data_IF_346245909497
#
_entry.id   IF_346245909497
#
_cell.length_a   1.000
_cell.length_b   1.000
_cell.length_c   1.000
_cell.angle_alpha   90.00
_cell.angle_beta   90.00
_cell.angle_gamma   90.00
#
_symmetry.space_group_name_H-M   'P 1'
#
loop_
_entity.id
_entity.type
_entity.pdbx_description
1 polymer ?
#
# COMPACT_ATOMS: atom_id res chain seq x y z
N UNK A 1 -3.62 1.53 -20.61
CA UNK A 1 -3.15 0.16 -20.74
C UNK A 1 -3.41 -0.87 -19.34
N UNK A 2 -3.23 -0.23 -17.92
CA UNK A 2 -2.92 -0.78 -16.78
C UNK A 2 -5.19 -1.46 -16.57
N UNK A 3 -6.18 -0.44 -17.14
CA UNK A 3 -7.33 -0.83 -17.11
C UNK A 3 -7.96 -1.86 -17.56
N UNK A 4 -7.21 -2.15 -18.62
CA UNK A 4 -7.81 -3.43 -19.59
C UNK A 4 -6.75 -4.80 -19.26
N UNK A 5 -5.79 -4.78 -18.42
CA UNK A 5 -5.58 -5.46 -17.67
C UNK A 5 -6.26 -5.73 -16.03
N UNK A 6 -6.60 -4.86 -15.24
CA UNK A 6 -7.75 -4.89 -14.32
C UNK A 6 -9.42 -5.25 -15.05
N UNK A 7 -9.60 -4.84 -15.99
CA UNK A 7 -10.84 -5.94 -16.65
C UNK A 7 -10.74 -6.63 -16.90
N UNK A 8 -9.39 -7.58 -17.86
CA UNK A 8 -9.03 -9.16 -17.51
C UNK A 8 -9.33 -9.81 -16.71
N UNK A 9 -8.59 -9.38 -15.23
CA UNK A 9 -8.45 -10.13 -14.18
C UNK A 9 -9.75 -10.17 -13.67
N UNK A 10 -10.55 -8.79 -13.71
CA UNK A 10 -12.08 -8.89 -13.04
C UNK A 10 -12.87 -9.72 -13.77
N UNK A 11 -12.65 -10.48 -15.07
CA UNK A 11 -13.33 -11.31 -15.58
C UNK A 11 -12.94 -13.02 -15.27
N UNK A 12 -11.96 -13.31 -15.77
CA UNK A 12 -10.89 -14.09 -14.99
C UNK A 12 -11.19 -14.66 -13.36
N UNK A 13 -11.56 -13.72 -12.50
CA UNK A 13 -11.41 -13.93 -10.72
C UNK A 13 -12.90 -14.08 -10.72
N UNK A 14 -14.32 -13.79 -11.97
CA UNK A 14 -15.46 -13.43 -11.59
C UNK A 14 -15.59 -12.54 -10.09
N UNK A 15 -15.19 -11.24 -10.43
CA UNK A 15 -15.41 -10.32 -9.98
C UNK A 15 -16.26 -9.44 -10.68
N UNK A 16 -17.63 -8.80 -9.39
CA UNK A 16 -18.32 -7.81 -10.05
C UNK A 16 -18.20 -6.38 -10.00
N UNK A 17 -16.72 -5.88 -9.25
CA UNK A 17 -16.40 -5.02 -8.74
C UNK A 17 -14.55 -4.81 -9.86
N UNK A 18 -15.03 -3.33 -10.67
CA UNK A 18 -13.90 -3.17 -11.18
C UNK A 18 -13.06 -2.24 -10.45
N UNK A 19 -11.78 -2.73 -9.78
CA UNK A 19 -11.01 -1.44 -9.07
C UNK A 19 -10.83 0.14 -9.85
N UNK A 20 -10.77 0.87 -9.91
CA UNK A 20 -10.02 2.46 -10.17
C UNK A 20 -8.87 2.47 -9.98
N UNK A 21 -8.07 2.54 -11.44
CA UNK A 21 -6.90 3.04 -11.66
C UNK A 21 -6.31 4.31 -12.10
N UNK A 22 -6.06 4.90 -10.74
CA UNK A 22 -5.66 6.33 -10.80
C UNK A 22 -4.19 6.43 -11.07
N UNK A 23 -3.53 7.71 -11.77
CA UNK A 23 -1.56 7.89 -11.53
C UNK A 23 -1.91 9.15 -10.86
N UNK A 24 -0.84 9.20 -9.76
CA UNK A 24 -0.99 10.52 -8.77
C UNK A 24 0.50 10.37 -8.57
N UNK A 25 0.71 11.63 -7.82
CA UNK A 25 2.36 11.81 -7.65
C UNK A 25 2.40 11.69 -5.91
N UNK A 26 3.45 11.35 -5.72
CA UNK A 26 3.46 10.97 -4.01
C UNK A 26 2.65 11.73 -3.40
N UNK A 27 3.04 12.88 -3.23
CA UNK A 27 2.47 14.13 -2.67
C UNK A 27 0.99 14.44 -2.66
N UNK A 28 0.41 14.35 -4.02
CA UNK A 28 -1.27 14.08 -3.57
C UNK A 28 -1.40 12.94 -2.78
N UNK A 29 -0.65 11.39 -2.87
CA UNK A 29 -1.34 10.95 -2.08
C UNK A 29 -1.19 10.62 -1.02
N UNK A 30 -0.48 11.29 -0.27
CA UNK A 30 0.29 12.01 1.22
C UNK A 30 -1.11 12.66 1.52
N UNK A 31 -1.79 13.76 0.70
CA UNK A 31 -3.48 13.96 0.85
C UNK A 31 -4.39 13.44 0.98
N UNK A 32 -4.69 12.12 0.84
CA UNK A 32 -5.60 11.40 0.90
C UNK A 32 -5.98 11.52 2.05
N UNK A 33 -7.81 11.47 1.73
CA UNK A 33 -8.36 10.98 3.86
C UNK A 33 -8.70 9.34 3.49
N UNK A 34 -8.20 9.08 4.72
CA UNK A 34 -8.13 7.64 5.25
C UNK A 34 -8.67 7.46 6.42
N UNK A 35 -9.10 6.40 7.17
CA UNK A 35 -9.31 5.89 8.60
C UNK A 35 -7.50 5.46 9.24
N UNK A 36 -6.92 4.97 8.56
CA UNK A 36 -5.81 4.28 8.50
C UNK A 36 -4.90 3.71 7.62
N UNK A 37 -3.48 4.67 7.68
CA UNK A 37 -2.70 4.85 6.47
C UNK A 37 -1.41 4.27 7.14
N UNK A 38 -0.84 3.54 6.10
CA UNK A 38 0.00 2.49 5.79
C UNK A 38 1.33 2.79 5.44
N UNK A 39 2.54 2.72 5.43
CA UNK A 39 3.66 2.77 4.87
C UNK A 39 4.71 1.38 4.68
N UNK A 40 4.58 -0.05 3.76
CA UNK A 40 5.59 -0.75 3.59
C UNK A 40 7.30 -0.22 3.19
N UNK A 41 8.44 -0.27 4.43
CA UNK A 41 9.76 -0.24 3.87
C UNK A 41 10.55 -0.99 4.93
N UNK A 42 11.81 -0.92 4.16
CA UNK A 42 12.69 -2.27 4.58
C UNK A 42 13.68 -1.01 5.58
N UNK A 43 13.30 0.00 6.29
CA UNK A 43 13.97 0.26 7.08
C UNK A 43 14.00 -0.24 8.61
N UNK A 44 14.75 -0.48 9.36
CA UNK A 44 14.69 -1.11 10.71
C UNK A 44 14.72 -0.51 11.93
N UNK A 45 15.27 0.83 11.42
CA UNK A 45 15.18 1.55 12.92
C UNK A 45 13.96 2.68 13.10
N UNK A 46 13.13 2.33 12.00
CA UNK A 46 11.80 3.46 11.89
C UNK A 46 10.95 2.05 12.32
N UNK A 47 9.78 2.82 13.27
CA UNK A 47 8.71 2.02 13.35
C UNK A 47 7.83 1.45 12.73
N UNK A 48 7.72 -0.09 12.88
CA UNK A 48 7.00 -0.87 11.90
C UNK A 48 5.73 -1.37 13.29
N UNK A 49 4.35 -1.12 12.62
CA UNK A 49 3.07 -2.13 13.19
C UNK A 49 2.73 -3.12 12.62
N UNK A 50 2.60 -4.32 13.63
CA UNK A 50 2.05 -5.07 13.56
C UNK A 50 0.09 -5.17 12.96
N UNK A 51 -0.43 -5.08 12.17
CA UNK A 51 -1.80 -4.63 11.76
C UNK A 51 -2.71 -5.22 12.53
N UNK A 52 -3.88 -3.92 12.49
CA UNK A 52 -5.09 -4.03 13.35
C UNK A 52 -6.05 -3.60 12.21
N UNK A 53 -6.31 -5.14 11.58
CA UNK A 53 -7.30 -4.75 10.04
C UNK A 53 -8.78 -4.46 11.36
N UNK A 54 -9.23 -3.45 10.77
CA UNK A 54 -11.16 -3.44 11.20
C UNK A 54 -11.85 -3.43 9.79
N UNK A 55 -12.15 -4.12 8.91
CA UNK A 55 -12.25 -4.01 7.69
C UNK A 55 -13.91 -2.84 7.08
N UNK A 56 -14.27 -2.61 8.30
CA UNK A 56 -14.97 -1.73 8.35
C UNK A 56 -14.53 -0.05 8.13
N UNK A 57 -12.91 0.18 8.03
CA UNK A 57 -12.29 1.43 7.69
C UNK A 57 -11.74 1.60 6.36
N UNK A 58 -11.87 2.57 5.71
CA UNK A 58 -11.07 3.13 4.79
C UNK A 58 -9.58 3.13 4.95
N UNK A 59 -8.68 2.11 4.58
CA UNK A 59 -7.56 2.35 4.14
C UNK A 59 -6.84 2.39 3.14
N UNK A 60 -5.63 2.61 3.41
CA UNK A 60 -4.43 3.78 2.58
C UNK A 60 -2.68 2.79 2.67
N UNK A 61 -2.54 1.72 1.97
CA UNK A 61 -1.40 1.41 1.89
C UNK A 61 -0.34 1.97 0.45
N UNK A 62 0.82 2.38 1.27
CA UNK A 62 1.79 2.80 -0.15
C UNK A 62 2.76 1.50 -0.05
N UNK A 63 3.41 0.95 -1.02
CA UNK A 63 4.27 -0.07 -1.66
C UNK A 63 4.85 0.73 -2.43
N UNK A 64 6.70 0.90 -2.05
CA UNK A 64 7.61 1.24 -2.51
C UNK A 64 7.69 0.82 -3.96
N UNK A 65 8.68 1.58 -4.60
CA UNK A 65 9.68 1.10 -5.92
C UNK A 65 10.38 -0.14 -5.64
N UNK A 66 11.10 -0.81 -6.56
CA UNK A 66 12.19 -1.67 -6.33
C UNK A 66 13.35 -0.95 -5.46
N UNK A 67 13.80 0.26 -5.51
CA UNK A 67 14.62 0.89 -4.96
C UNK A 67 14.40 1.49 -3.43
N UNK A 68 13.32 0.76 -2.87
CA UNK A 68 12.40 1.23 -1.61
C UNK A 68 11.92 3.09 -1.64
N UNK A 69 11.13 3.36 -1.12
CA UNK A 69 11.04 4.89 -0.39
C UNK A 69 12.65 5.57 -0.43
N UNK A 70 12.89 6.43 -0.17
CA UNK A 70 13.92 6.78 0.70
C UNK A 70 13.69 7.33 1.75
N UNK A 71 14.33 7.39 3.29
CA UNK A 71 14.22 7.71 4.65
C UNK A 71 13.71 9.45 4.81
N UNK A 72 13.73 10.09 4.03
CA UNK A 72 12.53 11.16 3.57
C UNK A 72 11.63 11.06 3.75
N UNK A 73 11.28 10.34 2.06
CA UNK A 73 9.56 9.98 1.96
C UNK A 73 8.99 9.09 2.89
N UNK A 74 9.37 8.08 3.64
CA UNK A 74 8.85 7.64 4.92
C UNK A 74 8.76 8.83 5.76
N UNK A 75 9.58 9.56 6.23
CA UNK A 75 9.06 10.59 7.06
C UNK A 75 7.95 11.46 6.60
N UNK A 76 8.01 11.99 5.15
CA UNK A 76 7.29 12.30 4.92
C UNK A 76 5.44 11.91 5.08
N UNK A 77 6.20 10.46 4.73
CA UNK A 77 4.37 9.49 5.38
C UNK A 77 3.89 9.94 6.40
N UNK A 78 4.87 9.48 7.37
CA UNK A 78 4.56 9.57 9.10
C UNK A 78 4.04 11.04 9.66
N UNK A 79 4.45 11.76 8.79
CA UNK A 79 3.90 13.18 8.71
C UNK A 79 2.66 13.47 8.23
N UNK A 80 2.39 13.21 7.76
CA UNK A 80 0.86 13.24 6.61
C UNK A 80 0.15 12.08 7.84
N UNK A 81 0.59 11.64 8.51
CA UNK A 81 -0.28 9.82 9.33
C UNK A 81 0.16 9.05 8.89
N UNK A 82 0.80 8.64 8.16
CA UNK A 82 0.87 7.23 8.04
C UNK A 82 1.56 6.56 9.45
N UNK A 83 1.57 5.02 8.99
CA UNK A 83 2.03 4.25 10.22
C UNK A 83 2.96 3.31 9.16
N UNK A 84 4.01 2.51 9.83
CA UNK A 84 5.02 1.81 9.31
C UNK A 84 4.50 0.77 9.34
N UNK A 85 4.31 -0.44 8.27
CA UNK A 85 4.05 -1.53 7.71
C UNK A 85 4.43 -2.77 7.88
N UNK A 86 4.28 -3.38 9.07
CA UNK A 86 5.18 -4.86 8.93
C UNK A 86 4.38 -5.85 8.09
N UNK A 87 5.79 -6.71 7.15
CA UNK A 87 5.13 -7.68 6.12
C UNK A 87 5.92 -8.43 6.36
N UNK A 88 6.64 -8.63 7.17
CA UNK A 88 7.62 -9.77 7.74
C UNK A 88 8.90 -9.67 7.48
N UNK A 89 9.82 -10.92 7.97
CA UNK A 89 11.11 -10.81 7.93
C UNK A 89 11.89 -10.73 7.28
N UNK A 90 10.97 -10.84 5.81
CA UNK A 90 11.45 -10.99 4.80
C UNK A 90 11.76 -9.99 3.93
N UNK A 91 12.48 -9.26 3.75
CA UNK A 91 11.98 -8.53 1.90
C UNK A 91 11.97 -8.98 0.98
N UNK A 92 10.45 -8.42 1.00
CA UNK A 92 9.96 -9.10 -0.41
C UNK A 92 10.44 -7.84 -1.62
N UNK A 93 10.27 -8.59 -2.53
CA UNK A 93 10.05 -7.37 -3.94
C UNK A 93 8.74 -6.65 -4.14
N UNK A 94 8.52 -5.71 -4.98
CA UNK A 94 8.00 -4.77 -5.24
C UNK A 94 6.16 -5.78 -4.80
N UNK A 95 5.86 -6.46 -5.97
CA UNK A 95 5.04 -7.01 -6.58
C UNK A 95 4.28 -7.78 -5.57
N UNK A 96 5.08 -8.96 -4.75
CA UNK A 96 5.28 -9.76 -3.54
C UNK A 96 4.59 -8.75 -2.49
N UNK A 97 5.07 -7.69 -2.09
CA UNK A 97 4.66 -6.86 -0.95
C UNK A 97 3.14 -6.65 -1.17
N UNK A 98 2.96 -5.78 -2.54
CA UNK A 98 1.74 -5.68 -2.69
C UNK A 98 0.42 -6.59 -2.74
N UNK A 99 1.31 -7.96 -3.33
CA UNK A 99 -0.25 -8.75 -2.90
C UNK A 99 -0.42 -9.25 -1.75
N UNK A 100 0.82 -9.58 -0.66
CA UNK A 100 0.84 -9.86 0.58
C UNK A 100 -0.37 -8.71 1.23
N UNK A 101 0.33 -7.73 1.20
CA UNK A 101 -0.92 -6.32 1.99
C UNK A 101 -2.26 -6.26 1.29
N UNK A 102 -2.30 -6.67 0.51
CA UNK A 102 -3.99 -6.75 0.02
C UNK A 102 -4.71 -8.48 0.46
N UNK A 103 -3.51 -9.23 0.66
CA UNK A 103 -4.01 -10.24 1.36
C UNK A 103 -4.59 -10.33 3.00
N UNK A 104 -3.77 -9.73 3.21
CA UNK A 104 -3.91 -9.17 4.97
C UNK A 104 -4.95 -8.04 4.81
N UNK A 105 -5.09 -7.68 4.35
CA UNK A 105 -6.38 -6.12 4.66
C UNK A 105 -7.49 -6.58 3.79
N UNK A 106 -7.83 -8.04 3.94
CA UNK A 106 -8.63 -8.16 2.82
C UNK A 106 -9.90 -8.08 4.04
#
# INVERSE_FOLDING_TARGET
RLEKKAISAVKQSLRFYIPEVVELDYTEVLQLEADDKYIAHCYDEQPKTEQSSNQETKQLILIGPEGDFTTSEVQQAFDAGFQGLDLGEFRLRTETAAIVAVTRFQ
#
